data_IF_033634634075
#
_entry.id   IF_033634634075
#
_cell.length_a   1.000
_cell.length_b   1.000
_cell.length_c   1.000
_cell.angle_alpha   90.00
_cell.angle_beta   90.00
_cell.angle_gamma   90.00
#
_symmetry.space_group_name_H-M   'P 1'
#
loop_
_entity.id
_entity.type
_entity.pdbx_description
1 polymer ?
#
# COMPACT_ATOMS: atom_id res chain seq x y z
N UNK A 1 32.84 2.96 2.99
CA UNK A 1 31.64 2.50 2.17
C UNK A 1 30.44 3.89 1.75
N UNK A 2 30.66 4.31 0.66
CA UNK A 2 29.53 5.57 0.52
C UNK A 2 28.11 4.98 -0.11
N UNK A 3 27.25 5.49 0.56
CA UNK A 3 26.01 5.46 0.56
C UNK A 3 25.11 6.57 0.16
N UNK A 4 24.18 5.93 -1.24
CA UNK A 4 23.72 7.58 -1.75
C UNK A 4 22.64 7.21 -1.29
N UNK A 5 21.73 8.71 -0.96
CA UNK A 5 20.40 8.71 -0.34
C UNK A 5 20.45 8.23 1.06
N UNK A 6 19.91 8.95 2.07
CA UNK A 6 19.46 8.75 3.73
C UNK A 6 18.02 9.00 3.34
N UNK A 7 17.32 8.11 2.75
CA UNK A 7 15.85 7.70 3.10
C UNK A 7 16.75 6.08 3.84
N UNK A 8 14.80 5.77 4.22
CA UNK A 8 14.81 4.50 5.04
C UNK A 8 15.79 2.95 4.47
N UNK A 9 16.34 3.31 3.03
CA UNK A 9 16.91 1.88 2.27
C UNK A 9 18.35 2.23 2.54
N UNK A 10 18.75 3.36 2.66
CA UNK A 10 20.39 3.67 2.54
C UNK A 10 20.12 4.21 3.99
N UNK A 11 19.49 4.64 4.97
CA UNK A 11 19.70 4.53 6.61
C UNK A 11 20.20 2.83 7.11
N UNK A 12 19.17 2.00 6.34
CA UNK A 12 18.90 0.67 6.99
C UNK A 12 20.39 -0.11 6.32
N UNK A 13 20.67 0.00 5.04
CA UNK A 13 22.08 -0.11 4.36
C UNK A 13 23.56 0.39 5.64
N UNK A 14 23.38 1.25 6.05
CA UNK A 14 24.13 2.30 6.83
C UNK A 14 24.18 1.54 8.28
N UNK A 15 22.89 0.96 8.72
CA UNK A 15 23.06 0.53 9.89
C UNK A 15 23.14 -0.97 9.99
N UNK A 16 23.26 -1.77 8.92
CA UNK A 16 23.93 -3.28 8.67
C UNK A 16 25.30 -2.95 8.59
N UNK A 17 25.62 -1.87 7.99
CA UNK A 17 27.11 -1.69 7.29
C UNK A 17 27.82 -1.11 9.26
N UNK A 18 27.63 -0.89 10.18
CA UNK A 18 27.79 0.16 10.93
C UNK A 18 29.32 -0.53 11.27
N UNK A 19 29.65 -1.60 11.22
CA UNK A 19 31.03 -2.26 11.90
C UNK A 19 32.26 -1.53 10.90
N UNK A 20 31.75 -1.13 9.53
CA UNK A 20 32.53 -0.94 8.53
C UNK A 20 32.33 1.06 8.57
N UNK A 21 33.90 2.02 7.91
CA UNK A 21 33.81 3.34 7.63
C UNK A 21 32.40 3.62 6.59
N UNK A 22 31.48 4.01 7.38
CA UNK A 22 30.45 4.30 6.30
C UNK A 22 30.28 5.98 5.88
N UNK A 23 30.17 6.29 4.81
CA UNK A 23 29.77 7.66 4.79
C UNK A 23 28.25 7.44 3.76
N UNK A 24 27.61 8.47 4.34
CA UNK A 24 26.04 8.47 3.70
C UNK A 24 25.94 10.33 3.17
N UNK A 25 25.43 10.30 1.89
CA UNK A 25 25.24 11.60 1.14
C UNK A 25 24.06 12.16 0.56
N UNK A 26 23.46 12.60 0.89
CA UNK A 26 22.10 12.92 0.81
C UNK A 26 21.83 14.35 -0.24
N UNK A 27 20.93 14.61 -0.87
CA UNK A 27 20.37 15.42 -1.81
C UNK A 27 20.02 16.49 -0.80
N UNK A 28 19.02 16.13 0.05
CA UNK A 28 18.63 17.38 0.70
C UNK A 28 18.88 17.52 2.10
N UNK A 29 18.62 18.39 2.83
CA UNK A 29 18.56 18.86 4.00
C UNK A 29 18.47 18.41 5.31
N UNK A 30 17.41 17.08 4.75
CA UNK A 30 17.04 16.46 5.85
C UNK A 30 17.31 14.60 5.49
N UNK A 31 17.38 14.08 6.65
CA UNK A 31 17.44 12.48 6.49
C UNK A 31 16.00 11.86 6.22
N UNK A 32 15.82 10.92 6.05
CA UNK A 32 14.54 9.97 6.04
C UNK A 32 13.96 9.64 4.77
N UNK A 33 14.10 10.65 3.76
CA UNK A 33 13.22 10.55 2.79
C UNK A 33 11.81 10.55 2.86
N UNK A 34 11.39 9.02 2.09
CA UNK A 34 9.81 9.33 2.08
C UNK A 34 9.42 8.94 3.95
N UNK A 35 10.09 9.00 4.30
CA UNK A 35 9.60 8.97 5.78
C UNK A 35 9.51 10.58 6.18
N UNK A 36 8.75 11.20 6.44
CA UNK A 36 8.44 12.68 6.80
C UNK A 36 7.64 13.15 8.32
N UNK A 37 7.85 13.52 9.63
CA UNK A 37 7.78 14.05 9.97
C UNK A 37 7.60 15.34 10.52
N UNK A 38 6.45 15.97 10.78
CA UNK A 38 6.65 17.33 11.12
C UNK A 38 6.05 17.88 12.01
N UNK A 39 6.28 18.57 13.21
CA UNK A 39 5.68 19.18 14.57
C UNK A 39 4.04 19.61 13.72
N UNK A 40 2.98 19.31 14.92
CA UNK A 40 1.80 19.52 14.94
C UNK A 40 1.31 19.90 16.06
N UNK A 41 0.23 20.65 16.37
CA UNK A 41 -0.47 20.85 17.68
C UNK A 41 -0.63 20.58 18.80
N UNK A 42 -0.97 18.79 18.10
CA UNK A 42 -1.30 17.59 19.22
C UNK A 42 -0.05 16.61 19.12
N UNK A 43 1.27 17.25 18.47
CA UNK A 43 2.15 16.22 17.78
C UNK A 43 2.96 15.78 16.85
N UNK A 44 3.42 15.33 16.40
CA UNK A 44 4.73 14.72 15.24
C UNK A 44 3.50 14.23 14.05
N UNK A 45 3.12 14.29 13.04
CA UNK A 45 2.84 14.14 12.16
C UNK A 45 3.14 13.73 10.77
N UNK A 46 3.06 12.43 10.56
CA UNK A 46 3.58 12.11 9.30
C UNK A 46 3.02 12.56 8.03
N UNK A 47 3.77 13.06 7.33
CA UNK A 47 3.28 13.78 5.93
C UNK A 47 4.20 12.90 4.95
N UNK A 48 4.57 11.76 5.04
CA UNK A 48 5.21 10.52 4.09
C UNK A 48 4.49 9.29 4.47
N UNK A 49 5.12 8.72 4.37
CA UNK A 49 4.54 6.71 4.67
C UNK A 49 4.17 6.92 6.10
N UNK A 50 2.78 7.18 6.80
CA UNK A 50 2.49 6.65 8.01
C UNK A 50 2.38 5.51 8.71
N UNK A 51 2.35 4.11 7.94
CA UNK A 51 2.11 3.03 8.84
C UNK A 51 2.56 2.06 7.44
N UNK A 52 2.48 0.94 8.61
CA UNK A 52 3.26 -1.01 7.84
C UNK A 52 2.41 -1.73 8.27
N UNK A 53 2.60 -2.85 6.98
CA UNK A 53 1.76 -4.25 7.62
C UNK A 53 2.19 -4.80 8.64
N UNK A 54 1.34 -4.77 9.94
CA UNK A 54 1.77 -5.52 10.39
C UNK A 54 2.03 -7.42 10.62
N UNK A 55 1.78 -7.70 9.48
CA UNK A 55 1.91 -9.05 9.15
C UNK A 55 3.65 -9.50 8.59
N UNK A 56 4.05 -8.18 8.36
CA UNK A 56 5.81 -8.14 8.01
C UNK A 56 6.52 -8.43 9.51
N UNK A 57 6.31 -9.43 9.91
CA UNK A 57 7.10 -9.69 11.28
C UNK A 57 8.63 -9.36 11.17
N UNK A 58 9.43 -9.90 9.78
CA UNK A 58 10.72 -9.20 9.73
C UNK A 58 10.92 -7.84 10.27
N UNK A 59 9.65 -7.02 9.69
CA UNK A 59 9.69 -5.59 9.56
C UNK A 59 9.38 -5.52 11.25
N UNK A 60 8.71 -5.99 12.09
CA UNK A 60 8.63 -5.42 13.57
C UNK A 60 9.69 -5.82 14.59
N UNK A 61 10.36 -7.26 14.09
CA UNK A 61 11.54 -7.95 14.47
C UNK A 61 12.86 -6.55 14.39
N UNK A 62 13.02 -6.58 13.38
CA UNK A 62 13.93 -5.74 13.05
C UNK A 62 13.70 -4.19 13.42
N UNK A 63 12.61 -3.70 13.83
CA UNK A 63 12.05 -2.42 14.55
C UNK A 63 12.31 -2.22 16.06
N UNK A 64 11.77 -3.84 16.73
CA UNK A 64 12.44 -4.08 18.10
C UNK A 64 13.74 -4.23 18.20
N UNK A 65 15.02 -4.53 17.06
CA UNK A 65 15.88 -4.88 17.68
C UNK A 65 17.19 -3.59 17.23
N UNK A 66 15.85 -2.40 17.07
CA UNK A 66 16.19 -1.05 17.25
C UNK A 66 15.85 -0.56 18.66
N UNK A 67 15.56 -1.26 19.06
CA UNK A 67 14.61 -0.94 20.44
C UNK A 67 13.63 0.25 20.56
N UNK A 68 12.63 0.08 19.43
CA UNK A 68 11.79 0.74 18.99
C UNK A 68 10.19 0.11 18.95
N UNK A 69 10.54 -0.95 19.96
CA UNK A 69 8.94 -2.17 19.85
C UNK A 69 8.10 -1.23 20.76
N UNK A 70 8.18 -1.20 22.04
CA UNK A 70 7.89 -0.12 22.83
C UNK A 70 6.63 1.06 22.38
N UNK A 71 7.41 1.79 20.91
CA UNK A 71 6.76 2.74 20.58
C UNK A 71 5.64 2.33 19.53
N UNK A 72 5.43 0.84 18.79
CA UNK A 72 4.34 0.76 17.82
C UNK A 72 3.27 0.16 18.56
N UNK A 73 2.27 1.14 17.49
CA UNK A 73 0.64 1.12 17.94
C UNK A 73 0.15 0.95 16.78
N UNK A 74 -1.10 0.46 17.33
CA UNK A 74 -2.34 0.15 15.98
C UNK A 74 -2.60 1.27 16.28
N UNK A 75 -3.45 1.44 14.64
CA UNK A 75 -4.91 2.22 14.61
C UNK A 75 -5.62 2.72 15.60
N UNK A 76 -6.52 3.76 15.52
CA UNK A 76 -7.60 3.85 16.52
C UNK A 76 -8.75 2.93 16.25
N UNK A 77 -8.87 2.35 15.41
CA UNK A 77 -10.31 1.43 14.24
C UNK A 77 -10.88 1.97 14.14
N UNK A 78 -11.30 3.66 13.63
CA UNK A 78 -11.86 4.62 13.42
C UNK A 78 -12.00 4.47 11.72
N UNK A 79 -13.17 3.87 11.65
CA UNK A 79 -13.90 3.70 9.65
C UNK A 79 -12.78 4.42 8.81
N UNK A 80 -12.01 3.95 8.07
CA UNK A 80 -11.59 4.55 6.72
C UNK A 80 -13.17 5.39 5.59
N UNK A 81 -12.92 6.38 5.89
CA UNK A 81 -13.89 7.23 4.55
C UNK A 81 -13.21 7.83 3.10
N UNK A 82 -14.24 8.05 2.94
CA UNK A 82 -14.17 8.35 0.92
C UNK A 82 -14.64 9.37 0.51
N UNK A 83 -14.11 10.20 0.18
CA UNK A 83 -14.45 11.65 -0.48
C UNK A 83 -14.90 11.88 -1.68
N UNK A 84 -16.27 11.38 -2.18
CA UNK A 84 -16.91 11.63 -3.71
C UNK A 84 -17.96 12.72 -3.57
N UNK A 85 -17.69 14.12 -3.50
CA UNK A 85 -18.50 14.99 -3.26
C UNK A 85 -19.02 15.19 -1.97
N UNK A 86 -18.94 14.15 -1.11
CA UNK A 86 -19.27 13.83 0.06
C UNK A 86 -18.74 12.92 1.36
N UNK A 87 -18.30 12.61 2.20
CA UNK A 87 -17.76 11.57 3.09
C UNK A 87 -18.77 10.48 3.53
N UNK A 88 -18.20 9.52 2.72
CA UNK A 88 -19.14 8.33 2.86
C UNK A 88 -17.62 7.13 3.31
N UNK A 89 -18.75 6.03 4.43
CA UNK A 89 -17.71 5.20 4.48
C UNK A 89 -17.09 3.98 3.56
N UNK A 90 -16.09 3.63 3.45
CA UNK A 90 -15.25 2.94 2.70
C UNK A 90 -16.30 1.63 2.55
N UNK A 91 -16.85 0.71 1.39
CA UNK A 91 -17.22 -0.56 1.09
C UNK A 91 -16.85 -1.78 2.48
N UNK A 92 -17.53 -2.46 2.70
CA UNK A 92 -16.77 -3.40 3.41
C UNK A 92 -16.63 -4.60 2.22
N UNK A 93 -15.75 -5.59 2.57
CA UNK A 93 -15.50 -6.48 1.46
C UNK A 93 -14.63 -6.35 0.50
N UNK A 94 -14.81 -7.28 -0.82
CA UNK A 94 -14.04 -6.86 -2.24
C UNK A 94 -12.83 -6.97 -1.73
N UNK A 95 -12.49 -6.28 -3.36
CA UNK A 95 -10.43 -6.82 -3.50
C UNK A 95 -10.38 -5.72 -3.77
N UNK A 96 -9.37 -4.45 -3.44
CA UNK A 96 -9.42 -3.17 -3.65
C UNK A 96 -10.62 -2.55 -4.20
N UNK A 97 -11.40 -2.73 -3.28
CA UNK A 97 -13.05 -1.67 -3.67
C UNK A 97 -13.58 -2.72 -4.57
N UNK A 98 -13.41 -3.66 -5.75
CA UNK A 98 -14.31 -4.34 -6.66
C UNK A 98 -14.53 -5.23 -6.29
N UNK A 99 -16.09 -4.87 -5.72
CA UNK A 99 -17.60 -5.82 -4.97
C UNK A 99 -17.52 -7.27 -5.68
N UNK A 100 -17.56 -8.02 -4.92
CA UNK A 100 -18.33 -9.49 -5.31
C UNK A 100 -19.97 -9.81 -5.71
N UNK A 101 -20.36 -8.51 -5.58
CA UNK A 101 -21.87 -8.13 -5.44
C UNK A 101 -21.71 -6.55 -5.04
N UNK A 102 -22.88 -5.75 -5.69
CA UNK A 102 -23.06 -4.29 -5.46
C UNK A 102 -23.76 -4.14 -3.72
N UNK A 103 -24.42 -4.67 -2.96
CA UNK A 103 -24.35 -4.23 -1.71
C UNK A 103 -23.49 -3.71 -0.86
N UNK A 104 -22.20 -3.99 -0.57
CA UNK A 104 -21.00 -2.79 -0.17
C UNK A 104 -20.75 -1.98 -0.85
N UNK A 105 -20.76 -1.72 -2.21
CA UNK A 105 -20.86 -0.40 -2.80
C UNK A 105 -22.01 0.44 -2.85
N UNK A 106 -23.07 -0.34 -2.95
CA UNK A 106 -24.98 0.48 -3.47
C UNK A 106 -24.66 1.78 -2.74
N UNK A 107 -24.01 2.63 -1.95
CA UNK A 107 -24.43 3.52 -1.18
C UNK A 107 -22.83 4.74 -2.01
N UNK A 108 -22.27 4.67 -2.57
CA UNK A 108 -21.19 4.95 -3.35
C UNK A 108 -21.41 5.16 -5.33
N UNK A 109 -21.75 4.20 -5.88
CA UNK A 109 -22.18 4.13 -7.01
C UNK A 109 -23.99 4.61 -7.28
N UNK A 110 -24.04 4.78 -8.78
CA UNK A 110 -25.84 4.80 -8.99
C UNK A 110 -26.15 3.20 -8.85
N UNK A 111 -27.58 3.45 -9.51
CA UNK A 111 -28.80 2.06 -8.97
C UNK A 111 -28.65 0.85 -10.79
N UNK A 112 -27.85 1.99 -11.56
CA UNK A 112 -27.37 1.42 -12.71
C UNK A 112 -26.14 0.42 -12.78
N UNK A 113 -24.97 1.02 -12.01
CA UNK A 113 -23.78 0.50 -11.60
C UNK A 113 -24.24 -1.03 -10.65
N UNK A 114 -24.86 -0.72 -10.25
CA UNK A 114 -25.24 -1.86 -8.55
C UNK A 114 -25.89 -3.11 -9.50
N UNK A 115 -26.93 -2.41 -10.46
CA UNK A 115 -27.69 -3.61 -11.33
C UNK A 115 -26.54 -3.89 -12.11
N UNK A 116 -25.17 -3.28 -12.73
CA UNK A 116 -24.35 -3.73 -13.62
C UNK A 116 -23.36 -4.85 -13.16
N UNK A 117 -23.36 -4.72 -11.79
CA UNK A 117 -22.92 -5.48 -10.98
C UNK A 117 -23.26 -6.87 -10.83
N UNK A 118 -24.39 -6.92 -10.65
CA UNK A 118 -25.37 -7.87 -9.96
C UNK A 118 -25.65 -8.48 -11.12
N UNK A 119 -25.91 -8.61 -12.38
CA UNK A 119 -25.68 -8.97 -13.40
C UNK A 119 -24.28 -8.55 -14.83
N UNK A 120 -23.33 -9.11 -13.93
CA UNK A 120 -22.19 -9.12 -14.70
C UNK A 120 -22.20 -10.06 -15.96
N UNK A 121 -21.54 -10.03 -16.81
CA UNK A 121 -21.69 -10.68 -18.09
C UNK A 121 -20.32 -10.79 -18.33
N UNK A 122 -20.55 -12.67 -18.19
CA UNK A 122 -18.98 -13.24 -18.55
C UNK A 122 -17.86 -13.16 -19.58
N UNK A 123 -16.91 -12.55 -19.42
CA UNK A 123 -15.73 -12.01 -20.20
C UNK A 123 -15.07 -13.50 -20.66
N UNK A 124 -13.71 -13.48 -21.94
CA UNK A 124 -13.35 -14.30 -21.85
C UNK A 124 -11.53 -13.78 -21.53
N UNK A 125 -11.00 -14.62 -20.56
CA UNK A 125 -9.69 -14.41 -19.84
C UNK A 125 -8.63 -15.19 -20.60
N UNK A 126 -7.65 -14.39 -20.75
CA UNK A 126 -6.24 -15.29 -21.42
C UNK A 126 -5.30 -15.50 -20.11
N UNK A 127 -4.93 -16.76 -19.33
CA UNK A 127 -4.09 -16.81 -18.55
C UNK A 127 -2.78 -16.40 -18.96
N UNK A 128 -2.06 -15.41 -17.61
CA UNK A 128 -1.02 -14.73 -17.89
C UNK A 128 -1.36 -13.49 -18.14
N UNK A 129 -2.01 -13.07 -18.77
CA UNK A 129 -2.77 -11.58 -18.93
C UNK A 129 -2.31 -10.47 -18.01
N UNK A 130 -1.82 -9.52 -18.37
CA UNK A 130 -1.76 -8.16 -17.89
C UNK A 130 -2.91 -6.95 -18.27
N UNK A 131 -3.50 -6.64 -17.51
CA UNK A 131 -4.07 -5.19 -17.71
C UNK A 131 -4.34 -4.00 -17.19
N UNK A 132 -5.08 -3.02 -17.32
CA UNK A 132 -5.02 -1.74 -16.57
C UNK A 132 -6.25 -2.46 -15.76
N UNK A 133 -6.21 -2.21 -14.45
CA UNK A 133 -7.39 -2.15 -13.30
C UNK A 133 -8.73 -1.39 -13.59
N UNK A 134 -7.98 0.23 -13.67
CA UNK A 134 -9.00 0.54 -14.06
C UNK A 134 -10.02 -0.07 -15.34
N UNK A 135 -9.30 0.26 -16.79
CA UNK A 135 -10.03 -0.68 -17.73
C UNK A 135 -10.65 -1.38 -17.44
N UNK A 136 -10.31 -2.84 -16.50
CA UNK A 136 -10.95 -4.08 -16.51
C UNK A 136 -12.27 -3.23 -16.01
N UNK A 137 -11.89 -2.79 -14.95
CA UNK A 137 -13.20 -2.51 -13.72
C UNK A 137 -14.34 -1.78 -15.04
N UNK A 138 -13.87 -0.52 -15.95
CA UNK A 138 -15.14 -0.02 -16.54
C UNK A 138 -15.71 -0.50 -17.05
N UNK A 139 -14.84 -1.92 -17.57
CA UNK A 139 -15.53 -2.46 -19.23
C UNK A 139 -16.76 -3.35 -18.44
N UNK A 140 -16.04 -4.35 -17.18
CA UNK A 140 -17.43 -4.73 -16.45
C UNK A 140 -18.28 -3.68 -15.65
N UNK A 141 -18.01 -3.09 -14.78
CA UNK A 141 -18.84 -2.42 -14.06
C UNK A 141 -19.06 -1.19 -14.21
N UNK A 142 -18.46 -0.24 -15.04
CA UNK A 142 -18.60 0.81 -15.88
C UNK A 142 -18.05 2.14 -15.01
N UNK A 143 -17.79 3.12 -15.15
CA UNK A 143 -17.09 4.62 -14.92
C UNK A 143 -17.57 4.91 -13.84
N UNK A 144 -18.38 4.71 -12.77
CA UNK A 144 -18.98 4.98 -11.80
C UNK A 144 -18.05 4.43 -10.83
N UNK A 145 -17.89 3.39 -10.83
CA UNK A 145 -17.83 2.27 -10.02
C UNK A 145 -15.75 3.05 -9.72
N UNK A 146 -14.90 2.73 -10.82
CA UNK A 146 -13.95 3.32 -11.02
C UNK A 146 -13.57 4.42 -10.23
N UNK A 147 -14.16 5.77 -10.67
CA UNK A 147 -14.11 7.33 -10.64
C UNK A 147 -14.09 7.27 -9.08
N UNK A 148 -15.44 6.47 -8.36
CA UNK A 148 -16.06 7.25 -6.95
C UNK A 148 -14.93 5.99 -6.15
N UNK A 149 -14.44 4.84 -6.33
CA UNK A 149 -14.49 3.88 -5.37
C UNK A 149 -12.98 3.52 -5.53
N UNK A 150 -12.94 2.94 -6.80
CA UNK A 150 -11.34 2.02 -6.95
C UNK A 150 -10.18 3.33 -6.72
N UNK A 151 -10.50 4.28 -7.90
CA UNK A 151 -9.55 5.07 -8.43
C UNK A 151 -9.23 5.62 -6.68
N UNK A 152 -10.03 6.32 -5.72
CA UNK A 152 -9.94 6.73 -4.90
C UNK A 152 -9.07 5.97 -4.02
N UNK A 153 -9.61 4.53 -3.75
CA UNK A 153 -8.73 3.42 -3.31
C UNK A 153 -7.04 3.42 -3.39
N UNK A 154 -7.07 3.06 -4.66
CA UNK A 154 -6.08 2.43 -5.51
C UNK A 154 -5.02 3.95 -5.37
N UNK A 155 -5.73 5.18 -5.49
CA UNK A 155 -4.79 6.57 -5.87
C UNK A 155 -4.26 6.93 -4.31
N UNK A 156 -4.94 6.55 -3.40
CA UNK A 156 -4.21 6.75 -1.70
C UNK A 156 -3.53 5.77 -1.65
N UNK A 157 -2.86 4.52 -2.06
CA UNK A 157 -2.04 4.16 -1.76
C UNK A 157 -1.17 3.81 -3.09
N UNK A 158 -0.84 4.00 -4.51
CA UNK A 158 -0.21 4.24 -5.64
C UNK A 158 0.14 5.48 -5.88
N UNK A 159 -0.73 6.62 -5.58
CA UNK A 159 -0.34 7.85 -6.05
C UNK A 159 -0.81 8.09 -7.35
N UNK A 160 -1.62 7.19 -8.11
CA UNK A 160 -1.59 7.36 -9.54
C UNK A 160 -3.57 6.50 -9.57
N UNK A 161 -4.15 6.78 -10.90
CA UNK A 161 -5.11 6.53 -11.50
C UNK A 161 -5.21 4.92 -11.60
N UNK A 162 -6.11 4.37 -11.44
CA UNK A 162 -6.63 2.66 -11.35
C UNK A 162 -6.11 2.75 -13.01
N UNK A 163 -6.71 3.34 -13.52
CA UNK A 163 -6.33 3.25 -15.22
C UNK A 163 -4.75 3.09 -15.63
N UNK A 164 -4.00 3.20 -14.52
CA UNK A 164 -2.13 3.38 -15.08
C UNK A 164 -1.85 2.24 -13.99
N UNK A 165 -2.39 1.59 -13.79
CA UNK A 165 -1.98 0.44 -12.79
C UNK A 165 -2.23 -1.00 -13.33
N UNK A 166 -1.26 -1.43 -13.52
CA UNK A 166 -1.18 -3.33 -13.79
C UNK A 166 -1.60 -4.04 -13.23
N UNK A 167 -2.78 -5.09 -13.44
CA UNK A 167 -3.80 -6.03 -12.65
C UNK A 167 -2.77 -6.71 -11.93
N UNK A 168 -1.73 -7.20 -12.37
CA UNK A 168 -0.65 -8.15 -11.66
C UNK A 168 0.21 -7.63 -10.47
N UNK A 169 0.92 -6.27 -10.76
CA UNK A 169 1.08 -5.77 -9.74
C UNK A 169 0.73 -5.29 -8.62
N UNK A 170 -0.89 -4.72 -9.09
CA UNK A 170 -1.46 -4.12 -7.99
C UNK A 170 -2.12 -5.42 -6.87
N UNK A 171 -2.88 -6.04 -8.18
CA UNK A 171 -3.31 -6.94 -7.02
C UNK A 171 -3.52 -8.33 -7.88
N UNK A 172 -2.76 -9.51 -7.42
CA UNK A 172 -1.67 -10.23 -8.39
C UNK A 172 -2.80 -11.68 -8.10
N UNK A 173 -3.19 -11.39 -7.08
CA UNK A 173 -3.91 -12.28 -6.15
C UNK A 173 -5.35 -12.66 -6.95
N UNK A 174 -5.94 -11.64 -7.15
CA UNK A 174 -7.05 -11.05 -8.22
C UNK A 174 -6.82 -11.76 -9.71
N UNK A 175 -5.70 -11.70 -10.32
CA UNK A 175 -5.15 -11.64 -11.53
C UNK A 175 -5.18 -13.46 -11.65
N UNK A 176 -4.42 -14.24 -10.30
CA UNK A 176 -4.11 -15.35 -10.34
C UNK A 176 -5.62 -16.51 -10.43
N UNK A 177 -6.44 -15.70 -9.32
CA UNK A 177 -7.72 -16.22 -9.49
C UNK A 177 -8.34 -16.26 -10.51
N UNK A 178 -8.62 -15.32 -11.28
CA UNK A 178 -9.04 -15.32 -12.75
C UNK A 178 -8.39 -16.38 -14.05
N UNK A 179 -6.96 -16.59 -13.97
CA UNK A 179 -6.44 -17.65 -14.58
C UNK A 179 -6.84 -18.91 -14.25
N UNK A 180 -7.10 -19.27 -12.75
CA UNK A 180 -7.63 -20.28 -12.36
C UNK A 180 -9.13 -20.60 -12.95
N UNK A 181 -9.80 -19.55 -12.79
CA UNK A 181 -11.21 -19.92 -13.16
C UNK A 181 -11.08 -19.96 -14.84
N UNK A 182 -10.73 -19.66 -15.35
CA UNK A 182 -10.69 -19.26 -17.18
C UNK A 182 -10.52 -20.71 -17.92
N UNK A 183 -9.71 -21.47 -16.88
CA UNK A 183 -9.38 -22.99 -17.52
C UNK A 183 -10.90 -23.28 -17.42
N UNK A 184 -11.53 -23.06 -16.70
CA UNK A 184 -12.61 -23.52 -17.07
C UNK A 184 -13.95 -23.34 -17.92
N UNK A 185 -13.76 -21.77 -18.77
CA UNK A 185 -14.19 -21.16 -19.37
C UNK A 185 -14.39 -19.79 -19.06
N UNK A 186 -15.15 -18.69 -19.52
CA UNK A 186 -15.45 -17.40 -19.64
C UNK A 186 -15.61 -17.16 -18.13
N UNK A 187 -14.88 -15.59 -17.51
CA UNK A 187 -14.97 -15.64 -16.20
C UNK A 187 -15.76 -14.57 -16.15
N UNK A 188 -16.27 -13.91 -14.16
CA UNK A 188 -16.48 -12.63 -13.86
C UNK A 188 -15.83 -12.06 -13.02
N UNK A 189 -15.63 -11.01 -12.67
CA UNK A 189 -14.82 -10.35 -11.77
C UNK A 189 -15.40 -10.73 -10.47
N UNK A 190 -16.81 -10.32 -10.23
CA UNK A 190 -17.24 -10.60 -8.88
C UNK A 190 -17.36 -12.38 -8.65
N UNK A 191 -17.28 -13.18 -9.57
CA UNK A 191 -16.54 -14.69 -8.77
C UNK A 191 -15.51 -15.11 -8.54
N UNK A 192 -14.68 -14.06 -9.37
CA UNK A 192 -13.01 -14.04 -8.82
C UNK A 192 -13.05 -13.46 -7.47
N UNK A 193 -13.37 -12.18 -6.58
CA UNK A 193 -13.28 -11.23 -6.11
C UNK A 193 -14.19 -12.10 -4.82
N UNK A 194 -15.48 -12.93 -4.99
CA UNK A 194 -15.62 -14.20 -4.02
C UNK A 194 -15.17 -15.36 -3.76
N UNK A 195 -14.23 -15.27 -4.57
CA UNK A 195 -13.41 -17.13 -4.55
C UNK A 195 -12.76 -16.10 -3.50
N UNK A 196 -11.74 -14.86 -3.68
CA UNK A 196 -10.80 -14.48 -2.35
C UNK A 196 -11.32 -14.36 -1.16
N UNK A 197 -12.95 -13.52 -1.47
CA UNK A 197 -13.46 -13.71 0.07
C UNK A 197 -13.69 -14.56 0.81
N UNK A 198 -14.11 -15.61 0.15
CA UNK A 198 -14.47 -16.72 0.78
C UNK A 198 -12.87 -18.06 0.94
N UNK A 199 -11.83 -17.24 0.37
CA UNK A 199 -10.61 -17.86 1.17
C UNK A 199 -9.93 -17.46 2.20
N UNK A 200 -10.59 -16.01 2.30
CA UNK A 200 -10.15 -15.01 3.21
C UNK A 200 -11.02 -15.06 4.55
N UNK A 201 -12.18 -15.64 4.13
CA UNK A 201 -12.98 -16.16 5.98
C UNK A 201 -12.77 -17.42 6.33
N UNK A 202 -12.89 -18.60 5.39
CA UNK A 202 -11.46 -19.85 5.41
C UNK A 202 -10.29 -19.47 6.16
N UNK A 203 -9.41 -18.60 5.95
CA UNK A 203 -8.71 -18.88 6.53
C UNK A 203 -8.37 -18.61 8.39
N UNK A 204 -7.32 -19.10 8.83
CA UNK A 204 -7.22 -18.66 10.56
C UNK A 204 -7.28 -16.69 10.87
N UNK A 205 -8.22 -16.33 11.40
CA UNK A 205 -8.01 -15.15 11.95
C UNK A 205 -6.72 -15.19 13.02
N UNK A 206 -5.45 -14.71 11.79
CA UNK A 206 -4.82 -13.96 12.42
C UNK A 206 -5.21 -12.85 13.21
N UNK A 207 -4.85 -13.03 14.89
CA UNK A 207 -5.77 -11.84 15.48
C UNK A 207 -4.23 -11.00 15.99
N UNK A 208 -4.61 -9.50 15.25
CA UNK A 208 -4.08 -8.72 15.09
C UNK A 208 -4.11 -7.28 14.24
N UNK A 209 -3.60 -6.22 14.65
CA UNK A 209 -3.56 -4.92 13.38
C UNK A 209 -3.43 -5.09 11.89
N UNK A 210 -4.21 -4.57 10.65
CA UNK A 210 -3.71 -4.79 9.43
C UNK A 210 -2.21 -3.96 9.13
N UNK A 211 -2.60 -2.97 10.13
CA UNK A 211 -0.93 -1.96 10.16
C UNK A 211 -1.13 -1.48 12.03
N UNK A 212 0.51 -1.23 11.59
CA UNK A 212 1.14 -0.97 12.95
C UNK A 212 2.07 0.64 12.62
N UNK A 213 2.05 1.60 13.23
CA UNK A 213 2.62 2.50 13.56
C UNK A 213 3.27 2.57 14.33
N UNK A 214 4.24 4.14 14.36
CA UNK A 214 4.86 4.68 16.19
C UNK A 214 4.05 5.73 16.36
N UNK A 215 4.17 5.77 17.86
CA UNK A 215 3.64 6.81 18.94
C UNK A 215 4.72 7.92 18.60
N UNK A 216 4.05 8.68 17.96
CA UNK A 216 5.25 10.13 17.99
C UNK A 216 5.77 9.70 16.73
N UNK A 217 5.08 8.76 15.84
CA UNK A 217 5.43 9.45 13.81
C UNK A 217 7.21 8.42 13.97
N UNK A 218 7.19 8.34 12.62
CA UNK A 218 8.05 7.69 11.67
C UNK A 218 9.72 8.34 11.75
N UNK A 219 9.85 9.26 12.71
CA UNK A 219 10.84 10.29 12.71
C UNK A 219 11.84 9.25 14.04
N UNK A 220 11.50 8.79 14.91
CA UNK A 220 11.87 7.63 15.53
C UNK A 220 12.75 6.55 14.75
N UNK A 221 12.12 6.11 13.73
CA UNK A 221 12.78 5.02 13.28
C UNK A 221 14.11 5.54 12.25
N UNK A 222 13.89 6.48 11.74
CA UNK A 222 14.96 6.97 10.47
C UNK A 222 16.20 7.87 11.25
N UNK A 223 15.88 8.29 12.81
CA UNK A 223 17.10 9.02 13.52
C UNK A 223 16.96 7.74 14.40
N UNK A 224 16.63 6.93 14.95
CA UNK A 224 17.48 5.77 15.34
C UNK A 224 18.63 4.88 14.20
N UNK A 225 18.23 4.83 13.44
CA UNK A 225 18.89 4.48 11.92
C UNK A 225 20.21 4.81 12.10
N UNK A 226 20.14 6.62 11.70
CA UNK A 226 20.57 7.01 11.83
C UNK A 226 21.75 6.94 12.47
N UNK A 227 21.28 6.96 14.06
CA UNK A 227 21.86 7.12 15.67
C UNK A 227 23.08 5.85 15.21
N UNK A 228 22.61 4.96 15.31
CA UNK A 228 22.61 3.57 15.28
C UNK A 228 23.96 3.25 14.41
N UNK A 229 23.77 3.42 13.09
CA UNK A 229 24.89 3.21 11.97
C UNK A 229 26.09 4.03 12.33
N UNK A 230 26.07 5.09 13.26
CA UNK A 230 27.39 5.52 13.44
C UNK A 230 28.09 6.09 11.60
N UNK A 231 27.16 6.06 11.15
CA UNK A 231 27.71 6.65 9.82
C UNK A 231 27.69 7.90 9.80
N UNK A 232 28.77 8.66 9.04
CA UNK A 232 29.11 10.04 8.28
C UNK A 232 27.51 10.70 7.80
N UNK A 233 26.73 11.39 7.81
CA UNK A 233 25.50 11.76 7.29
C UNK A 233 25.98 13.00 6.58
N UNK A 234 26.52 13.32 5.34
CA UNK A 234 26.40 14.59 4.89
C UNK A 234 24.90 15.09 3.62
N UNK A 235 24.38 16.16 4.12
CA UNK A 235 23.00 16.85 3.94
C UNK A 235 23.35 17.94 3.34
N UNK A 236 22.71 17.82 1.74
CA UNK A 236 22.69 18.98 0.78
C UNK A 236 23.78 18.86 -0.19
N UNK A 237 23.94 17.26 -0.58
CA UNK A 237 25.37 16.94 -0.98
C UNK A 237 24.40 16.32 -2.02
N UNK A 238 24.53 16.45 -3.30
CA UNK A 238 24.01 15.96 -4.34
C UNK A 238 25.31 14.82 -5.17
N UNK A 239 24.95 13.88 -5.32
CA UNK A 239 25.71 13.05 -6.05
C UNK A 239 25.24 12.84 -7.52
N UNK A 240 26.24 13.67 -8.41
CA UNK A 240 25.17 12.98 -9.97
C UNK A 240 26.19 12.35 -10.81
N UNK A 241 26.56 11.46 -10.38
CA UNK A 241 27.26 9.93 -11.01
C UNK A 241 28.59 9.34 -9.78
N UNK A 242 29.36 7.91 -10.58
CA UNK A 242 29.87 7.40 -10.01
C UNK A 242 30.35 6.73 -11.33
N UNK A 243 32.21 6.64 -10.82
CA UNK A 243 32.78 6.64 -12.01
C UNK A 243 33.61 5.33 -11.24
N UNK A 244 33.96 4.18 -12.31
CA UNK A 244 35.04 3.57 -12.16
C UNK A 244 36.41 3.41 -12.61
N UNK A 245 37.30 3.63 -11.65
CA UNK A 245 38.89 3.74 -11.83
C UNK A 245 39.39 2.92 -12.34
#
# INVERSE_FOLDING_TARGET
>A
IAIIGAGLAGLTAAYELRDHDVEVFEAAGRIGGKLYSVPFNDGPTDMGAEAFLARRHDAVEFIESLGLGDSLVEPSGLHSLVYSGELKPLPRGGMMGIPSHSEPVAHLVSAETARRIDNEEPFEWTAGSDVSVGRLVRQQFGDDLVDHVISALLGGVYSCSADDLGLRATIPALAETLDALSERGPVTLSAAVRTLEEARAAAPRSGGPVFQTFRGGYAQLYEALAEQSRAKIYLDTFISGITRE
#
